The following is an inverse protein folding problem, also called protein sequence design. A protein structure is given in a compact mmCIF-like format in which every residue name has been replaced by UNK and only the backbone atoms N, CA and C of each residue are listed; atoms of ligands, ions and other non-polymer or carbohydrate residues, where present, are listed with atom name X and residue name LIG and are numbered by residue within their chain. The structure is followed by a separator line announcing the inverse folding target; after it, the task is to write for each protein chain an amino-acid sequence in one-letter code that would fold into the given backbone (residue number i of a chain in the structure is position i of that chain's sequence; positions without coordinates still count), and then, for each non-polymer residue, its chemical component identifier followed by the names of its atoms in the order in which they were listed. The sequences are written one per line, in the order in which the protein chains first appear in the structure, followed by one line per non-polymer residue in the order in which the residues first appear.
data_IF_490629168385
#
_entry.id   IF_490629168385
#
_cell.length_a   1.000
_cell.length_b   1.000
_cell.length_c   1.000
_cell.angle_alpha   90.00
_cell.angle_beta   90.00
_cell.angle_gamma   90.00
#
_symmetry.space_group_name_H-M   'P 1'
#
loop_
_entity.id
_entity.type
_entity.pdbx_description
1 polymer ?
#
# COMPACT_ATOMS: atom_id res chain seq x y z
N UNK A 1 -1.02 20.40 -3.26
CA UNK A 1 -0.39 21.75 -3.46
C UNK A 1 1.05 21.30 -3.22
N UNK A 2 1.26 20.35 -2.83
CA UNK A 2 3.24 20.23 -2.06
C UNK A 2 3.64 19.05 -3.54
N UNK A 3 2.81 18.56 -4.10
CA UNK A 3 3.67 18.05 -5.15
C UNK A 3 2.66 18.24 -6.18
N UNK A 4 2.90 17.25 -7.47
CA UNK A 4 2.88 17.28 -8.53
C UNK A 4 1.90 16.01 -9.06
N UNK A 5 1.95 15.00 -8.38
CA UNK A 5 1.66 13.92 -8.15
C UNK A 5 -0.23 13.73 -8.49
N UNK A 6 -0.71 13.09 -9.15
CA UNK A 6 -2.18 13.07 -9.06
C UNK A 6 -2.32 11.79 -8.47
N UNK A 7 -3.79 11.89 -7.63
CA UNK A 7 -4.09 10.63 -6.67
C UNK A 7 -5.11 9.59 -7.63
N UNK A 8 -5.25 8.97 -7.70
CA UNK A 8 -5.85 7.86 -7.95
C UNK A 8 -6.36 7.02 -6.91
N UNK A 9 -7.81 7.56 -6.97
CA UNK A 9 -8.58 6.33 -5.82
C UNK A 9 -9.42 5.34 -6.69
N UNK A 10 -8.86 4.45 -6.22
CA UNK A 10 -9.27 3.23 -6.91
C UNK A 10 -9.81 2.04 -5.92
N UNK A 11 -11.10 1.36 -5.61
CA UNK A 11 -11.41 0.17 -4.71
C UNK A 11 -10.62 -0.58 -5.39
N UNK A 12 -10.85 -1.94 -3.86
CA UNK A 12 -9.80 -3.09 -4.10
C UNK A 12 -11.00 -4.17 -4.27
N UNK A 13 -12.19 -3.96 -3.99
CA UNK A 13 -13.18 -5.09 -4.24
C UNK A 13 -14.44 -3.98 -4.81
N UNK A 14 -15.53 -4.75 -4.82
CA UNK A 14 -16.72 -4.07 -5.90
C UNK A 14 -17.35 -3.27 -4.94
N UNK A 15 -17.40 -3.99 -3.69
CA UNK A 15 -18.62 -3.03 -2.52
C UNK A 15 -18.18 -1.55 -2.30
N UNK A 16 -16.57 -1.19 -2.54
CA UNK A 16 -15.81 -0.15 -2.15
C UNK A 16 -16.42 0.39 -3.32
N UNK A 17 -16.63 0.60 -4.02
CA UNK A 17 -17.08 1.78 -5.29
C UNK A 17 -17.79 2.73 -4.87
N UNK A 18 -19.19 2.24 -4.65
CA UNK A 18 -20.01 3.20 -4.51
C UNK A 18 -19.90 4.02 -3.04
N UNK A 19 -19.04 3.46 -2.11
CA UNK A 19 -18.57 4.10 -0.73
C UNK A 19 -17.44 5.23 -1.28
N UNK A 20 -16.29 4.76 -2.32
CA UNK A 20 -15.34 5.43 -2.47
C UNK A 20 -16.21 6.84 -2.92
N UNK A 21 -16.75 6.57 -3.96
CA UNK A 21 -17.29 7.70 -4.61
C UNK A 21 -18.01 8.74 -3.76
N UNK A 22 -19.06 8.42 -3.07
CA UNK A 22 -20.00 9.35 -2.55
C UNK A 22 -18.99 9.54 -1.26
N UNK A 23 -18.91 9.09 -0.38
CA UNK A 23 -18.24 9.50 0.86
C UNK A 23 -16.57 9.99 0.87
N UNK A 24 -15.58 9.98 -0.46
CA UNK A 24 -14.11 10.52 -0.16
C UNK A 24 -14.02 11.35 -2.16
N UNK A 25 -14.36 10.87 -3.46
CA UNK A 25 -14.34 11.44 -4.14
C UNK A 25 -15.16 12.57 -4.51
N UNK A 26 -16.64 12.09 -4.23
CA UNK A 26 -17.93 13.35 -4.65
C UNK A 26 -17.98 14.37 -3.41
N UNK A 27 -16.64 14.28 -2.30
CA UNK A 27 -17.00 15.26 -0.79
C UNK A 27 -15.65 15.57 -1.19
N UNK A 28 -14.80 15.75 -2.00
CA UNK A 28 -13.62 16.61 -2.60
C UNK A 28 -13.95 17.64 -2.84
N UNK A 29 -13.08 19.11 -2.40
CA UNK A 29 -12.92 20.03 -2.75
C UNK A 29 -12.94 20.15 -4.38
N UNK A 30 -13.25 21.77 -5.16
CA UNK A 30 -13.45 21.22 -6.39
C UNK A 30 -11.94 21.59 -6.74
N UNK A 31 -11.25 22.35 -6.61
CA UNK A 31 -9.41 22.19 -6.36
C UNK A 31 -8.57 20.95 -6.37
N UNK A 32 -9.33 19.86 -5.54
CA UNK A 32 -9.06 18.58 -4.64
C UNK A 32 -8.61 17.54 -6.14
N UNK A 33 -10.43 17.60 -6.50
CA UNK A 33 -11.03 16.69 -7.25
C UNK A 33 -10.35 17.02 -8.61
N UNK A 34 -10.03 18.44 -9.11
CA UNK A 34 -9.43 18.34 -10.13
C UNK A 34 -7.85 17.55 -10.09
N UNK A 35 -7.43 17.22 -9.17
CA UNK A 35 -5.86 16.12 -9.17
C UNK A 35 -6.23 14.69 -8.84
N UNK A 36 -7.55 14.47 -8.22
CA UNK A 36 -7.65 13.40 -8.35
C UNK A 36 -8.78 12.28 -9.39
N UNK A 37 -7.63 11.21 -9.51
CA UNK A 37 -8.40 10.15 -10.40
C UNK A 37 -9.28 9.01 -10.21
N UNK A 38 -10.59 9.37 -10.27
CA UNK A 38 -12.05 7.88 -9.75
C UNK A 38 -11.38 7.21 -11.09
N UNK A 39 -11.48 6.17 -10.69
CA UNK A 39 -11.53 4.72 -11.34
C UNK A 39 -13.11 4.32 -11.07
N UNK A 40 -13.51 4.44 -12.22
CA UNK A 40 -15.19 3.96 -12.53
C UNK A 40 -15.39 2.26 -12.54
N UNK A 41 -14.27 1.55 -12.76
CA UNK A 41 -14.74 -0.07 -12.98
C UNK A 41 -13.36 -0.45 -11.95
N UNK A 42 -14.23 -1.76 -11.69
CA UNK A 42 -13.77 -2.64 -10.74
C UNK A 42 -12.06 -2.96 -11.55
N UNK A 43 -11.24 -3.44 -11.13
CA UNK A 43 -10.11 -4.33 -12.14
C UNK A 43 -10.02 -5.22 -11.71
N UNK A 44 -8.92 -5.92 -12.17
CA UNK A 44 -7.80 -7.53 -12.07
C UNK A 44 -6.81 -6.86 -11.43
N UNK A 45 -6.37 -8.18 -10.84
CA UNK A 45 -5.11 -8.11 -10.33
C UNK A 45 -4.01 -7.69 -10.82
N UNK A 46 -3.73 -8.07 -12.32
CA UNK A 46 -3.01 -7.94 -13.42
C UNK A 46 -3.01 -6.37 -13.67
N UNK A 47 -4.22 -5.81 -13.85
CA UNK A 47 -4.17 -4.64 -13.93
C UNK A 47 -3.99 -3.72 -13.01
N UNK A 48 -4.36 -3.80 -11.67
CA UNK A 48 -3.65 -3.34 -10.66
C UNK A 48 -2.36 -3.19 -10.22
N UNK A 49 -1.79 -4.69 -10.58
CA UNK A 49 -0.35 -4.82 -10.39
C UNK A 49 0.10 -3.72 -11.44
N UNK A 50 -0.16 -3.79 -13.08
CA UNK A 50 0.43 -3.22 -13.66
C UNK A 50 0.80 -1.32 -13.44
N UNK A 51 -0.89 -0.94 -12.60
CA UNK A 51 -0.49 0.31 -12.50
C UNK A 51 0.04 0.86 -11.19
N UNK A 52 0.29 -0.14 -10.22
CA UNK A 52 0.84 0.02 -9.23
C UNK A 52 2.23 0.34 -9.40
N UNK A 53 2.90 -0.35 -10.23
CA UNK A 53 3.99 -0.44 -10.94
C UNK A 53 4.72 0.23 -11.46
N UNK A 54 4.04 1.79 -11.90
CA UNK A 54 4.01 2.95 -12.57
C UNK A 54 3.32 4.10 -11.26
N UNK A 55 3.11 3.98 -10.39
CA UNK A 55 3.02 4.48 -9.59
C UNK A 55 3.98 4.98 -8.07
N UNK A 56 4.00 6.18 -7.84
CA UNK A 56 5.07 6.95 -6.92
C UNK A 56 4.55 5.42 -5.41
N UNK A 57 4.27 5.37 -5.06
CA UNK A 57 3.68 4.58 -4.21
C UNK A 57 1.64 4.17 -3.72
N UNK A 58 1.69 3.58 -2.69
CA UNK A 58 0.06 3.48 -2.36
C UNK A 58 -0.01 3.71 -0.82
N UNK A 59 -1.07 4.05 -0.20
CA UNK A 59 -2.04 4.26 0.80
C UNK A 59 -3.48 4.07 0.61
N UNK A 60 -3.92 2.73 2.14
CA UNK A 60 -4.62 2.11 2.15
C UNK A 60 -4.93 1.11 3.37
N UNK A 61 -5.98 0.49 3.49
CA UNK A 61 -5.86 -0.63 4.60
C UNK A 61 -6.51 -1.71 4.31
N UNK A 62 -6.66 -1.63 3.19
CA UNK A 62 -6.17 -3.33 2.58
C UNK A 62 -4.73 -4.09 2.58
N UNK A 63 -4.30 -5.32 2.22
CA UNK A 63 -3.06 -5.84 2.56
C UNK A 63 -2.93 -5.73 0.98
N UNK A 64 -3.67 -6.72 0.14
CA UNK A 64 -3.67 -6.91 -0.94
C UNK A 64 -2.50 -6.21 -1.58
N UNK A 65 -3.17 -5.47 -2.19
CA UNK A 65 -2.76 -4.19 -3.03
C UNK A 65 -1.10 -3.72 -2.19
N UNK A 66 -0.93 -3.34 -1.07
CA UNK A 66 0.42 -3.38 -0.52
C UNK A 66 0.99 -4.50 -0.50
N UNK A 67 1.01 -5.66 -0.41
CA UNK A 67 1.41 -6.79 -0.68
C UNK A 67 2.04 -6.84 -2.43
N UNK A 68 1.28 -6.34 -2.86
CA UNK A 68 1.77 -6.48 -4.43
C UNK A 68 2.57 -4.91 -4.46
N UNK A 69 2.64 -4.14 -4.18
CA UNK A 69 3.17 -3.13 -3.86
C UNK A 69 4.92 -3.10 -3.63
N UNK A 70 4.73 -4.12 -2.26
CA UNK A 70 6.55 -4.25 -1.87
C UNK A 70 6.59 -5.47 -2.91
N UNK A 71 5.95 -6.41 -3.38
CA UNK A 71 6.74 -7.37 -4.19
C UNK A 71 7.33 -7.18 -5.89
N UNK A 72 6.84 -5.48 -5.93
CA UNK A 72 7.37 -5.17 -7.24
C UNK A 72 8.13 -4.04 -7.10
N UNK A 73 8.39 -3.89 -5.44
CA UNK A 73 9.50 -2.66 -5.11
C UNK A 73 8.72 -1.18 -5.12
N UNK A 74 7.45 -1.02 -4.73
CA UNK A 74 6.41 0.21 -5.03
C UNK A 74 6.51 0.79 -3.73
N UNK A 75 6.91 1.79 -2.79
CA UNK A 75 6.09 2.20 -1.66
C UNK A 75 4.80 1.85 -1.37
N UNK A 76 4.23 1.28 0.00
CA UNK A 76 3.36 1.45 0.12
C UNK A 76 2.87 1.33 2.20
N UNK A 77 1.55 2.24 2.12
CA UNK A 77 1.83 2.90 3.59
C UNK A 77 0.09 2.01 3.97
N UNK A 78 0.46 0.60 5.08
CA UNK A 78 -0.33 0.40 5.67
C UNK A 78 -1.36 0.82 6.91
N UNK A 79 -2.40 1.14 6.32
CA UNK A 79 -3.50 1.90 7.64
C UNK A 79 -4.27 0.59 8.24
N UNK A 80 -4.50 0.58 9.34
CA UNK A 80 -5.40 -0.74 9.59
C UNK A 80 -6.14 -0.14 10.84
N UNK A 81 -7.17 -0.96 11.54
CA UNK A 81 -8.18 -0.74 12.32
C UNK A 81 -7.42 -2.10 14.05
N UNK A 82 -7.92 -1.99 15.25
CA UNK A 82 -7.28 -2.41 15.82
C UNK A 82 -8.46 -3.91 15.85
N UNK A 83 -9.65 -3.78 15.23
CA UNK A 83 -10.44 -5.22 15.48
C UNK A 83 -10.01 -5.90 14.08
N UNK A 84 -9.27 -5.90 13.09
CA UNK A 84 -8.47 -6.65 11.99
C UNK A 84 -7.30 -7.02 12.43
N UNK A 85 -7.09 -7.75 14.11
CA UNK A 85 -6.11 -8.40 15.09
C UNK A 85 -4.89 -7.95 14.49
N UNK A 86 -3.77 -9.38 13.96
CA UNK A 86 -2.73 -9.04 13.32
C UNK A 86 -2.55 -8.55 11.80
N UNK A 87 -3.40 -8.17 11.09
CA UNK A 87 -3.38 -7.90 9.73
C UNK A 87 -2.79 -6.75 10.26
N UNK A 88 -1.54 -6.06 8.73
CA UNK A 88 -1.12 -5.63 9.25
C UNK A 88 1.06 -5.71 9.47
N UNK A 89 0.61 -6.67 10.22
CA UNK A 89 1.81 -6.49 11.42
C UNK A 89 3.19 -7.40 11.04
N UNK A 90 2.99 -7.87 9.90
CA UNK A 90 3.74 -7.88 8.49
C UNK A 90 4.68 -6.80 7.94
N UNK A 91 4.19 -5.71 8.27
CA UNK A 91 5.06 -4.30 7.52
C UNK A 91 6.16 -4.02 8.90
N UNK A 92 5.84 -4.53 10.26
CA UNK A 92 6.68 -4.28 11.52
C UNK A 92 7.96 -5.58 11.24
N UNK A 93 7.51 -7.27 10.57
CA UNK A 93 8.58 -7.64 10.55
C UNK A 93 9.27 -7.49 9.45
N UNK A 94 9.16 -7.02 8.18
CA UNK A 94 9.87 -6.62 7.09
C UNK A 94 10.75 -5.19 7.13
N UNK A 95 10.25 -4.08 8.14
CA UNK A 95 11.17 -3.08 8.41
C UNK A 95 10.53 -1.73 8.01
N UNK A 96 9.35 -2.18 7.82
CA UNK A 96 8.35 -0.94 7.35
C UNK A 96 7.36 -0.48 8.41
N UNK A 97 7.62 -0.66 9.69
CA UNK A 97 7.04 -0.58 10.58
C UNK A 97 6.10 1.20 11.00
N UNK A 98 7.22 2.33 10.19
CA UNK A 98 7.18 3.75 10.34
C UNK A 98 5.87 3.63 9.11
N UNK A 99 5.23 3.08 8.62
CA UNK A 99 4.60 2.93 7.43
C UNK A 99 3.47 2.16 7.60
N UNK A 100 3.42 1.49 8.95
CA UNK A 100 2.24 1.28 9.56
C UNK A 100 1.19 2.44 10.60
N UNK A 101 0.28 2.18 10.33
CA UNK A 101 -0.56 2.94 10.86
C UNK A 101 -2.09 2.41 11.34
N UNK A 102 -2.13 2.49 13.00
CA UNK A 102 -3.31 2.25 13.27
C UNK A 102 -4.68 3.29 13.28
N UNK A 103 -5.49 3.21 12.80
CA UNK A 103 -6.84 4.15 12.53
C UNK A 103 -7.38 4.43 13.60
N UNK A 104 -7.71 3.65 14.89
CA UNK A 104 -7.99 3.97 16.22
C UNK A 104 -7.20 4.77 17.14
N UNK A 105 -5.95 4.69 16.78
CA UNK A 105 -5.13 5.78 17.59
C UNK A 105 -4.90 7.21 16.99
N UNK A 106 -4.78 8.26 17.83
CA UNK A 106 -5.22 9.38 17.20
C UNK A 106 -3.92 9.94 16.88
N UNK A 107 -2.69 9.71 17.51
CA UNK A 107 -1.12 9.74 16.97
C UNK A 107 -0.53 9.16 16.15
N UNK A 108 -1.30 7.85 15.30
CA UNK A 108 -1.00 7.06 14.24
C UNK A 108 -1.97 8.30 13.04
N UNK A 109 -3.01 8.43 13.70
CA UNK A 109 -3.90 9.39 12.67
C UNK A 109 -2.87 10.60 11.83
N UNK A 110 -2.64 11.48 12.79
CA UNK A 110 -1.94 12.45 12.67
C UNK A 110 -0.98 12.66 11.97
N UNK A 111 0.02 10.92 11.61
CA UNK A 111 1.50 10.44 10.58
C UNK A 111 0.93 10.26 9.47
N UNK A 112 -0.43 9.84 9.22
CA UNK A 112 -0.67 9.62 8.07
C UNK A 112 -0.26 10.68 7.06
N UNK A 113 -1.16 11.68 6.99
CA UNK A 113 -0.77 12.44 5.61
C UNK A 113 0.45 12.92 5.84
N UNK A 114 1.42 13.83 6.68
CA UNK A 114 2.61 13.73 6.65
C UNK A 114 3.49 12.57 5.94
N UNK A 115 3.34 11.22 6.31
CA UNK A 115 4.32 10.31 5.96
C UNK A 115 4.03 10.23 4.47
N UNK A 116 2.75 10.05 3.96
CA UNK A 116 2.53 10.20 2.61
C UNK A 116 3.05 11.38 1.35
N UNK A 117 3.06 12.28 2.82
CA UNK A 117 3.47 13.72 1.57
C UNK A 117 5.20 13.37 1.70
N UNK A 118 5.80 12.67 2.54
CA UNK A 118 7.29 12.62 2.73
C UNK A 118 7.79 11.08 1.57
N UNK A 119 7.00 10.35 1.10
CA UNK A 119 7.30 9.69 0.69
C UNK A 119 6.71 10.22 -0.98
N UNK A 120 5.91 11.10 -1.12
CA UNK A 120 5.81 11.73 -2.67
C UNK A 120 6.98 12.76 -2.54
N UNK A 121 7.68 13.27 -1.72
CA UNK A 121 8.03 14.10 -2.21
C UNK A 121 9.52 13.89 -2.55
N UNK A 122 10.03 12.64 -1.74
CA UNK A 122 11.29 11.77 -2.15
C UNK A 122 11.03 10.81 -2.75
N UNK A 123 10.14 10.22 -3.78
CA UNK A 123 10.03 8.96 -4.05
C UNK A 123 11.19 7.67 -4.07
N UNK A 124 12.88 8.31 -4.64
CA UNK A 124 13.82 7.50 -4.38
C UNK A 124 14.12 6.60 -2.91
N UNK A 125 14.04 8.02 -2.21
CA UNK A 125 14.30 7.14 -0.48
C UNK A 125 13.76 6.05 -0.72
N UNK A 126 12.08 6.35 -0.75
CA UNK A 126 10.80 5.49 -0.60
C UNK A 126 10.60 4.65 -1.23
N UNK A 127 11.18 4.34 -2.47
CA UNK A 127 11.95 2.98 -3.30
C UNK A 127 13.57 2.24 -2.88
N UNK A 128 14.00 3.11 -2.10
CA UNK A 128 15.27 2.27 -1.74
C UNK A 128 14.61 1.53 -0.53
N UNK A 129 13.56 2.18 0.18
CA UNK A 129 13.01 1.46 1.45
C UNK A 129 12.22 0.51 1.14
N UNK A 130 11.25 0.53 0.42
CA UNK A 130 10.54 -0.81 -0.25
C UNK A 130 11.44 -1.58 -1.11
N UNK A 131 12.82 -1.54 -1.35
CA UNK A 131 13.53 -2.59 -2.09
C UNK A 131 14.59 -3.13 -1.32
N UNK A 132 14.45 -2.89 -0.14
CA UNK A 132 15.16 -3.35 1.10
C UNK A 132 14.29 -4.29 2.16
N UNK A 133 13.13 -3.96 1.95
CA UNK A 133 12.33 -4.70 2.58
C UNK A 133 11.44 -6.10 1.77
N UNK A 134 11.87 -5.48 0.37
CA UNK A 134 12.02 -6.33 -0.71
C UNK A 134 12.43 -7.91 -0.57
N UNK A 135 13.83 -7.32 -0.69
CA UNK A 135 15.11 -8.19 -0.46
C UNK A 135 14.79 -9.06 0.94
N UNK A 136 14.72 -8.71 2.20
CA UNK A 136 14.18 -9.47 3.19
C UNK A 136 12.72 -10.61 3.20
N UNK A 137 12.03 -9.93 2.33
CA UNK A 137 11.23 -10.78 2.15
C UNK A 137 11.15 -12.24 1.14
N UNK A 138 12.54 -11.83 -0.21
CA UNK A 138 12.73 -12.78 -1.24
C UNK A 138 13.38 -13.43 -0.40
N UNK A 139 14.66 -12.86 0.63
CA UNK A 139 15.68 -13.65 1.53
C UNK A 139 14.57 -15.15 2.27
N UNK A 140 13.82 -14.18 3.04
CA UNK A 140 12.84 -15.47 3.65
C UNK A 140 12.13 -16.27 2.88
N UNK A 141 11.09 -15.96 1.89
CA UNK A 141 10.57 -17.19 1.26
C UNK A 141 11.69 -17.99 0.88
N UNK A 142 12.92 -18.02 0.16
CA UNK A 142 13.89 -18.72 -0.35
C UNK A 142 14.10 -19.95 0.96
N UNK A 143 14.43 -19.11 2.43
CA UNK A 143 14.37 -20.25 3.55
C UNK A 143 13.19 -20.75 3.97
N UNK A 144 12.18 -20.19 3.82
CA UNK A 144 10.77 -21.06 4.17
C UNK A 144 10.53 -22.55 2.91
N UNK A 145 10.47 -21.88 1.69
CA UNK A 145 10.79 -23.01 0.27
C UNK A 145 11.72 -24.12 0.69
N UNK A 146 13.25 -23.83 0.96
CA UNK A 146 14.34 -24.70 1.51
C UNK A 146 13.84 -25.31 2.40
N UNK A 147 12.98 -25.52 3.32
CA UNK A 147 12.03 -26.71 4.40
C UNK A 147 11.22 -27.54 3.66
N UNK A 148 10.34 -26.91 3.05
CA UNK A 148 9.73 -27.40 2.09
C UNK A 148 9.93 -28.01 1.02
N UNK A 149 10.80 -28.16 -0.10
CA UNK A 149 11.51 -28.70 -1.02
C UNK A 149 12.39 -29.63 -0.01
N UNK A 150 12.95 -29.60 0.78
CA UNK A 150 13.79 -30.80 1.80
C UNK A 150 12.51 -31.86 2.51
N UNK A 151 11.35 -31.08 3.00
CA UNK A 151 10.66 -32.37 2.74
C UNK A 151 9.40 -33.00 2.06
N UNK A 152 9.73 -32.69 0.54
CA UNK A 152 8.93 -33.50 -0.07
C UNK A 152 10.01 -33.93 -1.15
N UNK A 153 11.65 -34.36 -0.57
CA UNK A 153 12.38 -34.98 -1.16
C UNK A 153 13.71 -34.54 -2.59
N UNK A 154 13.09 -32.82 -2.65
CA UNK A 154 13.31 -32.41 -3.84
C UNK A 154 15.08 -31.57 -3.60
N UNK A 155 15.97 -32.09 -2.26
CA UNK A 155 17.20 -31.55 -1.74
C UNK A 155 17.53 -32.71 -0.87
#
# INVERSE_FOLDING_TARGET
KETDLKILLCPEDETQMAVNKEMLFDKLPAEVRARCVWRESYWLPDEAASTYRRSAGLFGHEMHSPIMCIGHGVPAIVCRFDEQTNKGFMWRDIGLNDWLFTLDDEADVARVAPTALAMAQDPAAAKAKAAEARKFVERRQRETMAVVRKAVGLI
#
